data_IF_120897997341
#
_entry.id   IF_120897997341
#
_cell.length_a   1.000
_cell.length_b   1.000
_cell.length_c   1.000
_cell.angle_alpha   90.00
_cell.angle_beta   90.00
_cell.angle_gamma   90.00
#
_symmetry.space_group_name_H-M   'P 1'
#
loop_
_entity.id
_entity.type
_entity.pdbx_description
1 polymer ?
#
# COMPACT_ATOMS: atom_id res chain seq x y z
N UNK A 1 5.81 9.30 -6.15
CA UNK A 1 4.62 9.71 -5.88
C UNK A 1 4.44 10.59 -4.50
N UNK A 2 3.07 11.11 -4.15
CA UNK A 2 2.99 11.54 -2.52
C UNK A 2 2.69 10.42 -1.87
N UNK A 3 2.73 9.54 -1.96
CA UNK A 3 2.66 8.20 -1.42
C UNK A 3 3.72 8.33 -0.10
N UNK A 4 2.96 8.35 1.10
CA UNK A 4 4.20 8.30 2.87
C UNK A 4 4.52 10.17 2.47
N UNK A 5 4.09 11.10 1.84
CA UNK A 5 5.09 12.13 1.61
C UNK A 5 4.35 13.17 2.85
N UNK A 6 4.68 13.79 3.58
CA UNK A 6 4.38 14.51 4.21
C UNK A 6 3.61 15.97 3.41
N UNK A 7 2.89 17.11 4.37
CA UNK A 7 2.71 18.34 3.93
C UNK A 7 3.70 18.72 3.09
N UNK A 8 3.70 19.63 2.16
CA UNK A 8 4.82 19.84 1.44
C UNK A 8 4.37 20.64 0.11
N UNK A 9 5.34 20.85 -0.84
CA UNK A 9 5.38 20.83 -2.17
C UNK A 9 6.73 20.00 -2.84
N UNK A 10 6.29 19.64 -4.64
CA UNK A 10 6.83 18.37 -4.41
C UNK A 10 6.64 18.71 -5.92
N UNK A 11 7.73 17.79 -6.73
CA UNK A 11 7.08 18.13 -8.13
C UNK A 11 6.76 16.17 -8.55
N UNK A 12 5.34 15.73 -8.58
CA UNK A 12 5.50 14.43 -9.91
C UNK A 12 5.90 14.60 -10.89
N UNK A 13 6.78 13.54 -11.49
CA UNK A 13 7.03 13.53 -12.32
C UNK A 13 7.54 15.20 -13.53
N UNK A 14 6.94 16.08 -13.90
CA UNK A 14 6.93 17.36 -14.61
C UNK A 14 5.99 17.74 -13.57
N UNK A 15 4.93 17.51 -13.24
CA UNK A 15 3.91 18.38 -12.39
C UNK A 15 4.30 18.78 -10.77
N UNK A 16 3.92 20.05 -10.77
CA UNK A 16 4.17 20.99 -10.11
C UNK A 16 2.58 20.57 -8.36
N UNK A 17 2.85 20.06 -7.23
CA UNK A 17 1.97 19.33 -6.79
C UNK A 17 2.41 19.48 -5.13
N UNK A 18 1.24 20.10 -4.54
CA UNK A 18 0.86 20.68 -3.16
C UNK A 18 0.15 19.35 -2.64
N UNK A 19 1.03 18.86 -1.12
CA UNK A 19 0.22 18.36 -0.42
C UNK A 19 -0.14 19.03 0.94
N UNK A 20 -1.27 19.02 0.63
CA UNK A 20 -1.86 20.08 2.24
C UNK A 20 -2.99 18.96 3.18
N UNK A 21 -3.12 18.93 4.66
CA UNK A 21 -3.52 17.83 5.11
C UNK A 21 -3.97 16.69 4.58
N UNK A 22 -2.16 16.53 4.25
CA UNK A 22 -2.17 14.65 3.50
C UNK A 22 -2.70 14.75 1.91
N UNK A 23 -3.19 15.28 1.44
CA UNK A 23 -4.22 15.56 0.17
C UNK A 23 -2.97 16.43 -1.01
N UNK A 24 -2.95 15.48 -1.90
CA UNK A 24 -1.95 15.65 -2.93
C UNK A 24 -2.27 16.48 -3.92
N UNK A 25 -2.55 17.65 -4.00
CA UNK A 25 -3.28 18.73 -5.90
C UNK A 25 -1.78 19.21 -6.63
N UNK A 26 -2.55 19.26 -7.43
CA UNK A 26 -1.34 19.97 -8.55
C UNK A 26 -1.57 21.29 -8.00
N UNK A 27 -0.33 22.36 -8.23
CA UNK A 27 -0.38 23.24 -7.67
C UNK A 27 -1.31 24.34 -8.72
N UNK A 28 -1.27 24.18 -10.21
CA UNK A 28 -2.03 24.89 -10.89
C UNK A 28 -3.17 23.97 -11.03
N UNK A 29 -4.62 24.50 -10.91
CA UNK A 29 -5.47 23.72 -11.35
C UNK A 29 -6.53 23.10 -10.51
N UNK A 30 -5.36 22.50 -9.42
CA UNK A 30 -6.02 22.13 -7.87
C UNK A 30 -6.83 20.32 -8.02
N UNK A 31 -6.29 19.64 -9.06
CA UNK A 31 -6.60 18.41 -9.72
C UNK A 31 -5.82 17.63 -8.51
N UNK A 32 -6.79 16.60 -8.09
CA UNK A 32 -5.89 15.53 -7.09
C UNK A 32 -4.88 15.15 -8.01
N UNK A 33 -3.61 14.73 -7.73
CA UNK A 33 -2.26 14.51 -7.90
C UNK A 33 -1.67 13.25 -7.50
N UNK A 34 -2.34 12.29 -7.18
CA UNK A 34 -1.80 10.92 -6.59
C UNK A 34 -2.46 10.67 -4.94
N UNK A 35 -1.87 9.90 -4.46
CA UNK A 35 -2.33 9.95 -2.54
C UNK A 35 -1.15 9.65 -2.05
N UNK A 36 -1.54 9.97 -0.88
CA UNK A 36 -0.20 10.15 0.64
C UNK A 36 -0.44 8.41 1.47
N UNK A 37 -1.63 8.16 0.68
CA UNK A 37 -2.30 7.43 1.56
C UNK A 37 -0.95 5.80 1.30
N UNK A 38 -0.46 5.19 1.87
CA UNK A 38 0.05 3.99 2.22
C UNK A 38 -0.68 2.70 2.25
N UNK A 39 -0.46 1.80 1.98
CA UNK A 39 -1.18 0.69 1.71
C UNK A 39 -1.64 0.19 3.00
N UNK A 40 -0.77 -0.05 4.04
CA UNK A 40 -1.04 -0.97 5.10
C UNK A 40 -2.38 -0.08 5.96
N UNK A 41 -2.44 1.54 5.68
CA UNK A 41 -3.32 2.56 6.51
C UNK A 41 -4.67 2.38 4.94
N UNK A 42 -4.11 1.85 4.15
CA UNK A 42 -5.30 1.16 3.46
C UNK A 42 -5.90 -0.15 3.23
N UNK A 43 -5.26 -1.28 4.22
CA UNK A 43 -5.64 -2.31 4.20
C UNK A 43 -6.54 -2.07 5.83
N UNK A 44 -6.23 -1.50 6.61
CA UNK A 44 -6.82 -1.22 8.27
C UNK A 44 -8.05 -0.17 7.29
N UNK A 45 -8.02 0.55 6.75
CA UNK A 45 -9.85 1.41 6.16
C UNK A 45 -10.16 0.86 5.44
N UNK A 46 -9.75 -0.36 4.68
CA UNK A 46 -10.86 -1.81 4.04
C UNK A 46 -11.50 -2.09 4.86
N UNK A 47 -11.02 -2.77 6.19
CA UNK A 47 -11.26 -3.59 7.55
C UNK A 47 -12.39 -3.14 7.97
N UNK A 48 -11.79 -1.65 9.05
CA UNK A 48 -12.76 -1.18 9.99
C UNK A 48 -13.24 -0.18 9.38
N UNK A 49 -13.32 1.16 8.56
CA UNK A 49 -14.17 1.85 8.25
C UNK A 49 -15.06 1.24 6.75
N UNK A 50 -14.37 0.19 5.77
CA UNK A 50 -15.37 -0.06 5.04
C UNK A 50 -16.16 -1.65 5.07
N UNK A 51 -15.41 -2.36 6.13
CA UNK A 51 -16.70 -3.85 6.64
C UNK A 51 -15.92 -5.30 5.68
N UNK A 52 -14.79 -4.68 4.48
CA UNK A 52 -14.03 -5.82 4.18
C UNK A 52 -13.67 -6.74 4.74
N UNK A 53 -14.18 -8.03 4.71
CA UNK A 53 -13.79 -9.00 5.32
C UNK A 53 -12.16 -8.80 5.31
N UNK A 54 -11.41 -9.48 6.47
CA UNK A 54 -9.55 -9.43 6.36
C UNK A 54 -9.15 -10.36 5.37
N UNK A 55 -9.81 -11.58 4.83
CA UNK A 55 -9.34 -12.54 3.72
C UNK A 55 -9.48 -11.90 2.48
N UNK A 56 -10.54 -11.32 2.25
CA UNK A 56 -11.09 -10.71 1.32
C UNK A 56 -10.06 -8.71 0.50
N UNK A 57 -9.89 -8.53 1.52
CA UNK A 57 -8.47 -7.16 1.73
C UNK A 57 -7.42 -8.01 1.80
N UNK A 58 -6.98 -8.82 1.98
CA UNK A 58 -5.47 -9.62 1.87
C UNK A 58 -5.51 -10.45 -0.01
N UNK A 59 -6.63 -10.67 0.01
CA UNK A 59 -6.40 -10.77 -1.59
C UNK A 59 -6.38 -9.76 -2.60
N UNK A 60 -7.48 -8.78 -1.89
CA UNK A 60 -7.34 -7.03 -3.19
C UNK A 60 -5.87 -7.06 -3.17
N UNK A 61 -5.13 -7.15 -1.86
CA UNK A 61 -3.43 -6.60 -1.73
C UNK A 61 -2.61 -7.58 -2.35
N UNK A 62 -2.89 -8.61 -2.93
CA UNK A 62 -1.54 -9.99 -3.03
C UNK A 62 -2.78 -10.56 -4.31
N UNK A 63 -2.86 -11.59 -4.38
CA UNK A 63 -3.47 -12.52 -4.62
C UNK A 63 -4.10 -11.98 -6.18
N UNK A 64 -5.18 -10.72 -5.94
CA UNK A 64 -5.73 -9.96 -7.00
C UNK A 64 -4.59 -9.42 -7.87
N UNK A 65 -3.68 -8.43 -7.25
CA UNK A 65 -2.88 -7.60 -8.60
C UNK A 65 -1.85 -8.68 -8.87
N UNK A 66 -1.59 -9.31 -7.97
CA UNK A 66 -0.62 -10.48 -8.97
C UNK A 66 -1.01 -11.42 -9.98
N UNK A 67 -2.42 -11.85 -9.99
CA UNK A 67 -3.70 -12.00 -10.89
C UNK A 67 -3.69 -11.59 -12.37
N UNK A 68 -3.78 -9.92 -12.14
CA UNK A 68 -3.67 -8.86 -13.00
C UNK A 68 -2.48 -8.43 -13.82
N UNK A 69 -1.16 -8.83 -12.97
CA UNK A 69 -0.05 -8.58 -13.85
C UNK A 69 0.66 -9.79 -14.29
N UNK A 70 0.04 -11.04 -13.97
CA UNK A 70 0.17 -12.13 -15.07
C UNK A 70 1.55 -13.22 -14.17
N UNK A 71 1.49 -12.65 -12.50
CA UNK A 71 2.71 -13.00 -12.30
C UNK A 71 2.14 -13.69 -10.38
N UNK A 72 0.76 -14.15 -10.71
CA UNK A 72 0.78 -15.16 -9.93
C UNK A 72 0.96 -16.60 -9.73
N UNK A 73 1.98 -17.08 -10.27
CA UNK A 73 2.46 -18.25 -10.44
C UNK A 73 3.76 -18.24 -8.95
N UNK A 74 4.09 -17.00 -8.80
CA UNK A 74 5.49 -17.17 -7.85
C UNK A 74 5.39 -16.07 -6.92
N UNK A 75 4.12 -14.58 -6.74
CA UNK A 75 3.90 -13.58 -6.21
C UNK A 75 2.62 -13.76 -5.69
N UNK A 76 2.28 -13.20 -4.90
CA UNK A 76 0.58 -12.95 -4.27
C UNK A 76 0.28 -14.35 -3.15
N UNK A 77 0.48 -15.28 -3.19
CA UNK A 77 0.16 -16.21 -2.52
C UNK A 77 1.23 -17.07 -0.92
N UNK A 78 0.79 -17.11 -0.05
CA UNK A 78 1.87 -17.98 0.92
C UNK A 78 1.75 -19.88 0.41
N UNK A 79 2.66 -19.82 -0.01
CA UNK A 79 2.63 -21.59 -0.75
C UNK A 79 4.74 -21.52 -0.77
N UNK A 80 4.18 -22.93 -0.86
CA UNK A 80 5.36 -23.68 -1.43
C UNK A 80 5.92 -23.13 -2.80
N UNK A 81 7.28 -22.56 -3.08
CA UNK A 81 7.54 -22.20 -4.46
C UNK A 81 7.23 -20.65 -4.81
N UNK A 82 6.63 -19.88 -3.63
CA UNK A 82 6.60 -18.78 -4.19
C UNK A 82 7.57 -18.11 -3.19
N UNK A 83 7.31 -16.32 -3.90
CA UNK A 83 8.60 -15.30 -3.15
C UNK A 83 8.28 -15.29 -1.09
N UNK A 84 9.14 -15.02 -0.41
CA UNK A 84 8.63 -15.30 0.94
C UNK A 84 8.80 -13.57 1.13
N UNK A 85 7.83 -13.27 0.59
CA UNK A 85 7.03 -11.44 0.88
C UNK A 85 6.10 -12.00 1.51
N UNK A 86 6.04 -11.17 3.07
CA UNK A 86 5.02 -11.87 4.20
C UNK A 86 5.04 -10.43 4.92
N UNK A 87 4.02 -10.42 5.42
CA UNK A 87 3.73 -9.44 6.55
C UNK A 87 2.69 -10.09 7.43
N UNK A 88 3.51 -9.18 8.89
CA UNK A 88 2.91 -10.32 10.03
C UNK A 88 2.11 -8.75 10.84
N UNK A 89 0.85 -9.25 10.90
CA UNK A 89 0.22 -8.03 11.91
C UNK A 89 -0.34 -8.42 13.28
N UNK A 90 -0.70 -7.63 14.59
CA UNK A 90 -1.32 -8.18 15.40
C UNK A 90 -2.79 -8.01 15.31
N UNK A 91 -3.73 -8.90 16.31
CA UNK A 91 -5.14 -8.54 15.92
C UNK A 91 -5.65 -7.18 15.41
N UNK A 92 -5.25 -6.20 16.06
CA UNK A 92 -5.66 -4.28 15.97
C UNK A 92 -4.83 -4.25 14.55
N UNK A 93 -4.59 -5.35 13.46
CA UNK A 93 -4.13 -5.17 12.07
C UNK A 93 -2.53 -4.29 11.92
N UNK A 94 -2.37 -3.95 12.93
CA UNK A 94 -0.73 -3.38 13.17
C UNK A 94 -0.10 -4.13 12.72
N UNK A 95 1.11 -3.59 11.70
CA UNK A 95 2.00 -4.25 11.29
C UNK A 95 3.12 -4.36 12.11
N UNK A 96 3.80 -5.87 12.80
CA UNK A 96 4.63 -6.08 13.82
C UNK A 96 5.74 -5.81 12.97
N UNK A 97 6.07 -7.15 11.31
CA UNK A 97 7.13 -7.35 11.09
C UNK A 97 7.18 -7.46 9.43
N UNK A 98 7.57 -7.66 8.65
CA UNK A 98 7.90 -7.69 7.14
C UNK A 98 8.98 -8.70 6.53
N UNK A 99 9.07 -9.33 5.55
CA UNK A 99 9.90 -9.92 4.62
C UNK A 99 9.49 -9.69 3.13
N UNK A 100 10.79 -9.53 2.60
CA UNK A 100 10.91 -9.32 1.35
C UNK A 100 12.32 -10.01 0.92
N UNK A 101 11.56 -10.86 -0.08
CA UNK A 101 13.00 -12.11 -0.86
C UNK A 101 13.55 -12.79 0.39
N UNK A 102 12.85 -13.23 1.41
CA UNK A 102 12.82 -13.91 2.76
C UNK A 102 13.86 -13.06 3.91
N UNK A 103 14.02 -11.99 3.68
CA UNK A 103 15.01 -10.78 4.37
C UNK A 103 13.88 -10.23 5.30
N UNK A 104 13.95 -9.99 6.49
CA UNK A 104 13.16 -9.64 7.64
C UNK A 104 13.06 -7.66 7.52
N UNK A 105 12.16 -6.80 8.00
CA UNK A 105 12.10 -5.87 7.81
C UNK A 105 11.53 -5.58 9.02
N UNK A 106 11.67 -4.34 10.09
CA UNK A 106 10.60 -3.94 11.08
C UNK A 106 9.57 -2.83 10.20
N UNK A 107 8.42 -2.62 10.73
CA UNK A 107 7.50 -1.04 10.18
C UNK A 107 8.47 -0.23 11.16
N UNK A 108 8.45 0.70 10.46
CA UNK A 108 8.78 1.74 11.38
C UNK A 108 7.55 2.41 12.19
#
# INVERSE_FOLDING_TARGET
>A
AAAGSSDGSYLLGALAVDVVDGVARLHEGGSIAGSTLLLDAAFRRAVFDLGVAVPEAVAMLTATPARTLGVQDHLGRLAPGYAADVLLWDEGLHLLRGWAAGREFSAA
#
